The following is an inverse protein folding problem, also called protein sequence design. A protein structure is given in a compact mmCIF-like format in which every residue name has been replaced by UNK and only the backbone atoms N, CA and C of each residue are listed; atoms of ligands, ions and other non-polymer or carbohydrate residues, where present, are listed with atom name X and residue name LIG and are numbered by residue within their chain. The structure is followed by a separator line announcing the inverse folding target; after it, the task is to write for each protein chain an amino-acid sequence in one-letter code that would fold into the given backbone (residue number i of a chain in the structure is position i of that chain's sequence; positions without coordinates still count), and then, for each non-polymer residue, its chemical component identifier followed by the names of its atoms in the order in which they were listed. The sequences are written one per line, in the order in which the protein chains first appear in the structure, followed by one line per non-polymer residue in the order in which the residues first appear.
data_IF_302347666509
#
_entry.id   IF_302347666509
#
_cell.length_a   1.000
_cell.length_b   1.000
_cell.length_c   1.000
_cell.angle_alpha   90.00
_cell.angle_beta   90.00
_cell.angle_gamma   90.00
#
_symmetry.space_group_name_H-M   'P 1'
#
loop_
_entity.id
_entity.type
_entity.pdbx_description
1 polymer ?
#
# COMPACT_ATOMS: atom_id res chain seq x y z
N UNK A 1 -11.58 -18.59 -10.86
CA UNK A 1 -11.27 -18.47 -9.83
C UNK A 1 -11.55 -17.11 -9.58
N UNK A 2 -11.62 -17.45 -8.21
CA UNK A 2 -11.71 -16.31 -7.02
C UNK A 2 -10.44 -14.83 -7.40
N UNK A 3 -11.01 -13.64 -7.48
CA UNK A 3 -9.72 -12.93 -7.40
C UNK A 3 -8.77 -12.73 -6.53
N UNK A 4 -9.53 -13.17 -4.91
CA UNK A 4 -9.28 -12.75 -4.03
C UNK A 4 -8.26 -14.24 -3.46
N UNK A 5 -8.51 -15.27 -4.15
CA UNK A 5 -7.63 -16.80 -3.88
C UNK A 5 -6.26 -16.49 -4.79
N UNK A 6 -6.42 -16.05 -6.21
CA UNK A 6 -5.45 -15.41 -6.63
C UNK A 6 -4.47 -14.44 -6.35
N UNK A 7 -5.10 -13.82 -5.82
CA UNK A 7 -4.30 -12.46 -5.07
C UNK A 7 -3.16 -12.84 -3.74
N UNK A 8 -4.05 -14.02 -3.12
CA UNK A 8 -3.57 -14.08 -2.46
C UNK A 8 -1.95 -15.28 -2.30
N UNK A 9 -2.70 -16.16 -3.39
CA UNK A 9 -1.44 -16.87 -4.53
C UNK A 9 -0.17 -16.68 -4.59
N UNK A 10 -0.32 -14.91 -5.32
CA UNK A 10 0.33 -14.15 -6.31
C UNK A 10 1.54 -13.83 -4.76
N UNK A 11 0.95 -13.56 -3.63
CA UNK A 11 1.67 -12.74 -2.63
C UNK A 11 2.66 -13.71 -2.28
N UNK A 12 2.14 -15.03 -1.83
CA UNK A 12 3.13 -16.03 -1.42
C UNK A 12 3.92 -16.46 -2.10
N UNK A 13 3.77 -16.18 -3.29
CA UNK A 13 5.16 -16.57 -4.39
C UNK A 13 6.06 -15.61 -4.08
N UNK A 14 5.42 -14.06 -4.51
CA UNK A 14 6.26 -12.77 -4.24
C UNK A 14 7.26 -12.81 -2.87
N UNK A 15 6.53 -13.24 -1.42
CA UNK A 15 7.40 -13.17 -0.37
C UNK A 15 8.18 -14.13 -0.20
N UNK A 16 8.31 -15.31 -1.34
CA UNK A 16 9.33 -16.97 -0.77
C UNK A 16 10.49 -16.17 -1.66
N UNK A 17 10.29 -15.10 -2.36
CA UNK A 17 11.51 -14.75 -3.26
C UNK A 17 11.75 -13.15 -2.60
N UNK A 18 11.27 -13.06 -1.32
CA UNK A 18 12.08 -12.33 -0.19
C UNK A 18 12.33 -12.73 0.58
N UNK A 19 13.39 -13.12 1.24
CA UNK A 19 14.06 -13.59 2.32
C UNK A 19 13.26 -13.35 3.99
N UNK A 20 13.34 -11.52 3.75
CA UNK A 20 13.03 -11.36 5.34
C UNK A 20 11.17 -11.17 5.55
N UNK A 21 11.16 -11.72 6.65
CA UNK A 21 9.60 -11.56 7.01
C UNK A 21 9.45 -10.49 7.83
N UNK A 22 8.35 -9.57 7.41
CA UNK A 22 7.64 -8.68 7.57
C UNK A 22 5.91 -9.17 7.61
N UNK A 23 5.38 -8.11 8.43
CA UNK A 23 4.03 -8.61 9.05
C UNK A 23 2.90 -8.50 7.88
N UNK A 24 3.46 -7.56 6.92
CA UNK A 24 2.53 -7.19 5.96
C UNK A 24 2.55 -8.33 4.96
N UNK A 25 3.10 -9.67 4.69
CA UNK A 25 3.27 -10.65 4.07
C UNK A 25 2.54 -11.67 4.28
N UNK A 26 2.03 -11.52 5.60
CA UNK A 26 1.08 -12.73 6.01
C UNK A 26 -0.56 -12.00 5.74
N UNK A 27 -0.71 -11.07 5.01
CA UNK A 27 -1.89 -10.18 4.71
C UNK A 27 -2.19 -10.29 2.58
N UNK A 28 -3.86 -10.97 3.25
CA UNK A 28 -4.23 -10.75 1.58
C UNK A 28 -5.18 -9.49 1.27
N UNK A 29 -4.91 -8.45 2.03
CA UNK A 29 -5.57 -6.74 1.89
C UNK A 29 -4.85 -5.92 1.18
N UNK A 30 -5.57 -5.73 0.14
CA UNK A 30 -4.99 -4.85 -0.68
C UNK A 30 -4.55 -3.33 -0.29
N UNK A 31 -5.17 -3.16 1.07
CA UNK A 31 -4.77 -1.67 1.49
C UNK A 31 -3.46 -2.00 2.16
N UNK A 32 -3.04 -3.04 2.62
CA UNK A 32 -1.88 -3.01 3.21
C UNK A 32 -0.98 -2.92 2.59
N UNK A 33 -0.49 -4.12 1.42
CA UNK A 33 -0.43 -4.20 0.12
C UNK A 33 0.42 -2.88 -0.45
N UNK A 34 -0.92 -1.74 -0.65
CA UNK A 34 -0.58 -0.70 -1.51
C UNK A 34 0.37 0.54 -0.29
N UNK A 35 0.31 0.43 0.99
CA UNK A 35 0.69 1.24 1.70
C UNK A 35 2.53 0.63 1.71
N UNK A 36 2.44 -0.77 1.82
CA UNK A 36 3.77 -1.58 1.76
C UNK A 36 4.30 -0.62 0.79
N UNK A 37 4.16 -1.04 -0.27
CA UNK A 37 4.78 -0.87 -1.62
C UNK A 37 5.03 0.32 -1.98
N UNK A 38 4.23 1.57 -1.25
CA UNK A 38 4.74 2.66 -1.25
C UNK A 38 5.57 3.49 -0.33
N UNK A 39 5.46 2.58 0.72
CA UNK A 39 6.46 3.31 1.81
C UNK A 39 8.39 2.05 1.28
N UNK A 40 7.81 1.63 0.79
CA UNK A 40 9.39 1.01 0.24
C UNK A 40 10.21 1.36 -0.88
N UNK A 41 9.42 1.81 -1.21
CA UNK A 41 9.66 2.69 -2.71
C UNK A 41 11.00 3.75 -2.33
N UNK A 42 12.23 3.14 -2.44
CA UNK A 42 13.43 3.98 -2.03
C UNK A 42 13.90 3.96 -0.79
N UNK A 43 13.68 3.29 0.11
CA UNK A 43 13.82 2.85 1.22
C UNK A 43 13.86 2.15 1.50
N UNK A 44 14.97 1.45 2.43
CA UNK A 44 15.45 -0.01 3.36
C UNK A 44 14.47 -0.43 3.60
N UNK A 45 14.26 -1.65 3.76
CA UNK A 45 13.44 -2.48 4.05
C UNK A 45 12.93 -2.88 5.42
N UNK A 46 13.87 -2.71 6.41
CA UNK A 46 13.93 -2.67 7.90
C UNK A 46 13.12 -1.54 7.89
N UNK A 47 13.38 0.03 7.48
CA UNK A 47 13.20 1.64 7.84
C UNK A 47 11.93 1.13 7.61
N UNK A 48 11.52 0.55 6.25
CA UNK A 48 9.98 0.74 5.75
C UNK A 48 9.34 -0.17 6.01
N UNK A 49 9.80 -1.19 7.02
CA UNK A 49 8.73 -1.83 7.74
C UNK A 49 8.64 -1.17 9.22
N UNK A 50 9.64 -0.32 9.79
CA UNK A 50 8.72 0.33 10.83
C UNK A 50 7.66 1.08 10.62
N UNK A 51 8.23 1.94 9.24
CA UNK A 51 6.82 3.13 8.92
C UNK A 51 5.68 2.53 8.71
N UNK A 52 5.70 1.33 7.94
CA UNK A 52 4.61 0.42 7.65
C UNK A 52 3.92 0.44 8.83
N UNK A 53 4.42 -0.19 9.67
CA UNK A 53 4.14 -0.73 11.20
C UNK A 53 3.06 0.78 11.31
N UNK A 54 3.63 1.71 11.82
CA UNK A 54 3.27 2.91 12.52
C UNK A 54 1.59 3.51 11.59
N UNK A 55 1.92 3.13 10.10
CA UNK A 55 0.94 4.20 9.31
C UNK A 55 -0.48 2.64 9.30
N UNK A 56 0.25 1.33 9.18
CA UNK A 56 -1.31 0.35 9.61
C UNK A 56 -1.66 0.63 10.64
N UNK A 57 -1.20 0.77 11.35
CA UNK A 57 -1.89 1.07 13.11
C UNK A 57 -2.65 2.33 12.99
N UNK A 58 -2.44 3.71 12.42
CA UNK A 58 -2.68 4.67 12.61
C UNK A 58 -4.12 4.69 11.40
N UNK A 59 -3.56 4.36 10.52
CA UNK A 59 -4.69 4.04 9.29
C UNK A 59 -5.25 2.72 8.73
N UNK A 60 -5.62 1.94 9.49
CA UNK A 60 -6.06 0.74 9.04
C UNK A 60 -6.70 -0.01 8.01
N UNK A 61 -7.32 1.29 7.34
CA UNK A 61 -8.19 1.38 6.29
C UNK A 61 -7.86 2.49 4.99
N UNK A 62 -8.12 2.60 4.01
CA UNK A 62 -8.19 3.77 3.41
C UNK A 62 -9.17 5.02 3.89
N UNK A 63 -10.20 4.26 4.27
CA UNK A 63 -11.35 5.17 4.82
C UNK A 63 -10.80 6.06 5.79
N UNK A 64 -9.91 5.39 6.99
CA UNK A 64 -9.20 6.23 7.89
C UNK A 64 -8.09 7.39 7.60
N UNK A 65 -7.28 7.07 6.38
CA UNK A 65 -6.69 7.76 6.16
C UNK A 65 -7.30 9.30 5.69
N UNK A 66 -8.21 8.87 4.70
CA UNK A 66 -8.95 9.50 3.87
C UNK A 66 -9.60 10.48 4.41
N UNK A 67 -9.86 10.44 5.63
CA UNK A 67 -10.62 11.66 6.34
C UNK A 67 -9.94 12.00 7.62
N UNK A 68 -8.10 11.89 7.62
CA UNK A 68 -7.02 12.44 8.08
C UNK A 68 -6.77 13.73 7.55
N UNK A 69 -6.40 14.78 8.20
CA UNK A 69 -5.35 15.93 7.83
C UNK A 69 -4.52 15.58 6.51
N UNK A 70 -3.80 16.31 5.62
CA UNK A 70 -2.71 15.64 5.04
C UNK A 70 -1.32 16.54 6.18
N UNK A 71 -1.76 17.18 7.10
CA UNK A 71 -0.62 17.69 8.12
C UNK A 71 0.11 16.19 8.88
N UNK A 72 -1.03 15.68 9.38
CA UNK A 72 -1.15 14.16 10.38
C UNK A 72 -0.73 13.34 9.14
N UNK A 73 -0.84 13.29 7.93
CA UNK A 73 -0.44 12.07 6.97
C UNK A 73 1.33 12.11 7.18
N UNK A 74 1.85 13.46 6.31
CA UNK A 74 2.90 14.05 6.84
C UNK A 74 4.00 14.09 7.59
N UNK A 75 3.09 14.04 8.70
CA UNK A 75 3.84 13.87 10.02
C UNK A 75 4.49 12.73 10.62
N UNK A 76 3.13 11.51 9.86
CA UNK A 76 3.79 10.24 10.77
C UNK A 76 4.98 9.88 8.93
N UNK A 77 4.94 10.61 8.20
CA UNK A 77 6.03 10.38 6.63
C UNK A 77 6.86 10.57 7.31
N UNK A 78 7.06 11.45 8.18
CA UNK A 78 8.41 12.41 8.58
C UNK A 78 9.91 11.21 8.66
N UNK A 79 10.82 12.24 8.09
CA UNK A 79 12.26 10.98 8.24
C UNK A 79 12.47 10.17 7.13
N UNK A 80 11.17 10.09 5.81
CA UNK A 80 11.29 9.33 5.07
C UNK A 80 11.77 10.22 3.71
N UNK A 81 11.48 11.32 3.76
CA UNK A 81 11.97 12.22 2.21
C UNK A 81 11.46 11.51 1.14
N UNK A 82 10.97 12.13 0.11
CA UNK A 82 10.41 12.02 -0.81
C UNK A 82 8.91 12.12 -0.79
N UNK A 83 8.97 13.68 0.34
CA UNK A 83 7.26 13.62 0.71
C UNK A 83 5.85 13.52 -0.09
N UNK A 84 6.03 13.95 -1.65
CA UNK A 84 4.59 13.83 -2.22
C UNK A 84 4.35 12.39 -2.73
N UNK A 85 5.35 11.18 -2.10
CA UNK A 85 4.55 9.92 -1.93
C UNK A 85 3.35 10.13 -1.05
N UNK A 86 3.67 10.69 0.22
CA UNK A 86 2.39 11.14 0.95
C UNK A 86 1.64 11.45 0.53
N UNK A 87 1.61 12.49 0.23
CA UNK A 87 0.82 13.52 -0.40
C UNK A 87 0.26 12.36 -0.98
N UNK A 88 0.09 11.63 -2.38
CA UNK A 88 0.14 10.88 -3.08
C UNK A 88 -0.90 9.99 -2.61
N UNK A 89 -0.02 9.36 -1.87
CA UNK A 89 -1.11 7.85 -0.75
C UNK A 89 -2.12 8.51 -0.40
N UNK A 90 -2.28 10.10 0.25
CA UNK A 90 -3.30 10.38 0.98
C UNK A 90 -4.24 10.50 -0.23
N UNK A 91 -4.19 11.24 -0.95
CA UNK A 91 -4.98 11.47 -2.61
C UNK A 91 -5.95 9.49 -2.77
N UNK A 92 -4.74 8.90 -3.13
CA UNK A 92 -5.03 7.66 -2.88
C UNK A 92 -6.45 6.81 -2.00
N UNK A 93 -6.24 7.29 -0.89
CA UNK A 93 -7.13 6.58 0.10
C UNK A 93 -8.21 7.63 -0.23
N UNK A 94 -8.26 8.70 -0.58
CA UNK A 94 -9.84 9.46 -0.62
C UNK A 94 -10.31 8.84 -2.15
N UNK A 95 -9.77 7.89 -2.99
CA UNK A 95 -10.18 7.93 -3.73
C UNK A 95 -11.21 6.15 -3.62
N UNK A 96 -10.04 5.47 -3.05
CA UNK A 96 -10.67 4.13 -2.35
C UNK A 96 -11.45 4.43 -1.34
N UNK A 97 -12.07 5.11 -0.28
CA UNK A 97 -12.70 5.31 0.24
C UNK A 97 -13.99 5.38 -0.59
N UNK A 98 -13.98 5.98 -1.81
CA UNK A 98 -15.29 6.03 -2.67
C UNK A 98 -15.36 4.89 -3.42
N UNK A 99 -14.39 4.08 -3.61
CA UNK A 99 -14.00 2.68 -4.76
C UNK A 99 -13.41 1.53 -4.24
N UNK A 100 -13.48 0.54 -4.63
CA UNK A 100 -13.02 -0.91 -3.78
C UNK A 100 -11.96 -0.96 -4.97
N UNK A 101 -10.65 -1.54 -4.44
CA UNK A 101 -9.75 -2.04 -5.28
C UNK A 101 -10.40 -3.07 -5.97
N UNK A 102 -10.88 -3.63 -6.07
CA UNK A 102 -11.83 -4.78 -7.11
C UNK A 102 -12.80 -4.21 -8.34
N UNK A 103 -13.41 -2.89 -7.74
CA UNK A 103 -13.77 -2.02 -8.45
C UNK A 103 -13.19 -1.19 -9.62
N UNK A 104 -11.66 -1.31 -9.48
CA UNK A 104 -10.77 -0.91 -10.21
C UNK A 104 -10.04 -1.64 -11.35
N UNK A 105 -9.70 -2.90 -10.83
CA UNK A 105 -9.11 -3.53 -11.60
C UNK A 105 -9.72 -3.69 -13.04
N UNK A 106 -8.65 -4.35 -14.16
CA UNK A 106 -6.87 -4.21 -13.93
C UNK A 106 -6.47 -2.90 -13.83
N UNK A 107 -7.35 -1.52 -14.01
CA UNK A 107 -6.48 -0.06 -14.39
C UNK A 107 -6.67 0.38 -13.14
N UNK A 108 -5.19 0.90 -12.48
CA UNK A 108 -5.13 1.40 -10.97
C UNK A 108 -4.31 2.17 -11.05
N UNK A 109 -3.92 2.75 -12.33
CA UNK A 109 -3.46 4.07 -12.87
C UNK A 109 -4.41 5.11 -12.41
N UNK A 110 -5.49 4.72 -11.93
CA UNK A 110 -6.58 6.39 -10.88
C UNK A 110 -5.58 6.13 -9.96
N UNK A 111 -5.20 5.76 -9.57
CA UNK A 111 -4.73 6.02 -8.02
C UNK A 111 -3.42 6.61 -7.97
N UNK A 112 -3.45 7.82 -7.52
CA UNK A 112 -2.22 9.03 -7.39
C UNK A 112 -1.33 8.36 -6.62
N UNK A 113 0.24 8.24 -7.11
CA UNK A 113 1.26 7.63 -6.91
C UNK A 113 1.73 6.21 -6.87
N UNK A 114 0.36 5.32 -7.54
CA UNK A 114 1.46 4.05 -7.81
C UNK A 114 1.64 4.45 -8.59
N UNK A 115 3.01 3.79 -8.69
CA UNK A 115 3.75 4.06 -10.04
C UNK A 115 3.88 2.89 -10.36
N UNK A 116 4.96 1.77 -11.41
CA UNK A 116 4.66 0.73 -12.09
C UNK A 116 4.88 -0.35 -11.42
N UNK A 117 6.03 -0.05 -10.31
CA UNK A 117 6.02 -1.49 -9.43
C UNK A 117 4.88 -1.61 -7.96
N UNK A 118 4.17 -0.57 -7.60
CA UNK A 118 2.95 -0.68 -6.38
C UNK A 118 1.65 -1.12 -7.82
N UNK A 119 1.73 -0.58 -8.86
CA UNK A 119 0.24 -1.27 -9.65
C UNK A 119 0.97 -2.56 -10.05
N UNK A 120 2.36 -3.26 -10.83
CA UNK A 120 2.49 -4.55 -10.66
C UNK A 120 1.90 -5.14 -9.64
N UNK A 121 2.37 -4.87 -8.64
CA UNK A 121 1.87 -6.09 -7.36
C UNK A 121 0.49 -5.87 -7.21
N UNK A 122 -0.53 -5.14 -7.73
CA UNK A 122 -1.67 -4.89 -7.44
C UNK A 122 -2.24 -5.92 -8.43
N UNK A 123 -1.64 -5.51 -9.90
CA UNK A 123 -2.21 -6.53 -10.45
C UNK A 123 -2.08 -8.12 -10.51
N UNK A 124 -0.88 -8.66 -10.12
CA UNK A 124 -0.57 -9.98 -10.35
C UNK A 124 -1.54 -10.40 -8.60
N UNK A 125 -1.86 -9.53 -7.88
CA UNK A 125 -2.50 -10.02 -6.48
C UNK A 125 -3.96 -10.10 -6.44
N UNK A 126 -4.55 -9.37 -7.99
CA UNK A 126 -5.95 -9.52 -8.17
C UNK A 126 -6.25 -9.77 -9.17
#
# INVERSE_FOLDING_TARGET
MNKLIFFKKQLLLWSKNNTRSYSWRNSNDPWKILLNEVIAQQTQLDRANEYYEKFIKRFPTPEDMSISSKKEVLRLWSGLGYNNRAVRLHEASKILAYRSFNSMYPNFDILPGVGQYPKDALLSFV
#
